data_IF_972868388171
#
_entry.id   IF_972868388171
#
_cell.length_a   1.000
_cell.length_b   1.000
_cell.length_c   1.000
_cell.angle_alpha   90.00
_cell.angle_beta   90.00
_cell.angle_gamma   90.00
#
_symmetry.space_group_name_H-M   'P 1'
#
loop_
_entity.id
_entity.type
_entity.pdbx_description
1 polymer ?
#
# COMPACT_ATOMS: atom_id res chain seq x y z
N UNK A 1 26.87 39.16 -10.21
CA UNK A 1 27.47 38.60 -11.61
C UNK A 1 28.16 37.53 -11.03
N UNK A 2 28.88 37.84 -11.13
CA UNK A 2 29.78 36.36 -10.92
C UNK A 2 29.42 35.25 -9.90
N UNK A 3 28.83 35.31 -8.70
CA UNK A 3 28.61 34.30 -8.23
C UNK A 3 27.36 33.83 -8.60
N UNK A 4 26.30 34.32 -9.51
CA UNK A 4 25.54 33.38 -10.15
C UNK A 4 25.73 32.84 -11.54
N UNK A 5 26.84 33.34 -11.85
CA UNK A 5 27.06 32.28 -13.14
C UNK A 5 28.48 31.05 -12.56
N UNK A 6 29.17 31.54 -11.49
CA UNK A 6 29.36 30.24 -10.90
C UNK A 6 28.51 29.12 -10.24
N UNK A 7 27.66 29.23 -9.59
CA UNK A 7 26.35 28.57 -9.59
C UNK A 7 25.87 27.57 -10.96
N UNK A 8 25.47 28.57 -12.04
CA UNK A 8 25.31 28.07 -13.18
C UNK A 8 26.14 26.96 -13.47
N UNK A 9 27.40 27.11 -13.89
CA UNK A 9 28.52 26.53 -14.38
C UNK A 9 28.59 25.03 -13.50
N UNK A 10 28.63 25.21 -11.59
CA UNK A 10 28.52 24.51 -10.94
C UNK A 10 27.20 23.00 -10.89
N UNK A 11 25.79 23.87 -11.34
CA UNK A 11 24.72 23.02 -12.01
C UNK A 11 24.96 22.26 -13.22
N UNK A 12 25.52 22.61 -14.32
CA UNK A 12 25.46 22.33 -15.72
C UNK A 12 26.26 21.02 -15.45
N UNK A 13 27.52 20.80 -14.77
CA UNK A 13 28.29 20.28 -14.60
C UNK A 13 27.93 18.98 -13.37
N UNK A 14 26.75 19.38 -12.41
CA UNK A 14 26.13 18.41 -11.52
C UNK A 14 25.60 17.27 -12.35
N UNK A 15 24.90 18.07 -13.73
CA UNK A 15 23.81 17.59 -14.38
C UNK A 15 24.34 16.68 -15.37
N UNK A 16 25.51 17.26 -16.24
CA UNK A 16 26.12 16.29 -17.41
C UNK A 16 27.06 14.93 -16.20
N UNK A 17 26.94 14.79 -15.18
CA UNK A 17 27.72 13.98 -14.19
C UNK A 17 26.02 12.81 -14.10
N UNK A 18 25.73 13.26 -13.90
CA UNK A 18 23.94 12.61 -14.20
C UNK A 18 23.67 12.31 -14.84
N UNK A 19 23.37 13.12 -16.15
CA UNK A 19 23.55 12.55 -17.23
C UNK A 19 24.21 11.38 -18.21
N UNK A 20 25.57 11.45 -17.49
CA UNK A 20 26.61 10.15 -17.90
C UNK A 20 26.02 8.73 -17.56
N UNK A 21 25.52 8.45 -17.03
CA UNK A 21 25.02 7.50 -15.99
C UNK A 21 23.47 7.66 -15.64
N UNK A 22 22.61 7.20 -16.83
CA UNK A 22 21.22 7.71 -16.85
C UNK A 22 20.54 6.43 -16.15
N UNK A 23 20.93 5.45 -16.27
CA UNK A 23 20.16 3.72 -16.00
C UNK A 23 21.36 3.78 -14.01
N UNK A 24 21.81 4.81 -13.88
CA UNK A 24 22.38 4.89 -12.06
C UNK A 24 20.89 5.45 -11.92
N UNK A 25 20.33 6.46 -12.12
CA UNK A 25 18.66 6.91 -12.23
C UNK A 25 17.96 5.94 -12.05
N UNK A 26 18.05 5.42 -13.12
CA UNK A 26 16.87 4.81 -13.23
C UNK A 26 17.14 3.42 -11.96
N UNK A 27 17.97 2.77 -11.77
CA UNK A 27 18.10 2.06 -10.85
C UNK A 27 18.06 2.45 -9.31
N UNK A 28 17.95 3.73 -9.10
CA UNK A 28 17.99 4.45 -7.61
C UNK A 28 16.82 4.05 -7.37
N UNK A 29 15.87 4.99 -8.48
CA UNK A 29 13.91 5.11 -8.57
C UNK A 29 13.41 3.60 -8.12
N UNK A 30 14.50 2.28 -9.20
CA UNK A 30 13.66 1.15 -9.21
C UNK A 30 13.86 0.32 -7.95
N UNK A 31 14.98 0.51 -7.40
CA UNK A 31 15.15 -0.28 -6.34
C UNK A 31 14.04 -0.36 -4.84
N UNK A 32 13.22 1.31 -4.65
CA UNK A 32 12.23 1.01 -3.45
C UNK A 32 11.20 0.53 -4.08
N UNK A 33 10.77 0.44 -5.46
CA UNK A 33 9.96 -0.06 -6.04
C UNK A 33 9.82 -1.61 -5.97
N UNK A 34 10.86 -1.77 -6.22
CA UNK A 34 11.05 -3.22 -5.73
C UNK A 34 11.33 -4.17 -4.76
N UNK A 35 11.74 -3.11 -4.03
CA UNK A 35 11.44 -3.62 -2.29
C UNK A 35 9.50 -3.79 -1.52
N UNK A 36 8.98 -2.42 -2.70
CA UNK A 36 7.48 -2.39 -2.14
C UNK A 36 6.44 -3.87 -3.33
N UNK A 37 7.23 -3.87 -4.22
CA UNK A 37 6.30 -5.53 -4.96
C UNK A 37 6.73 -6.84 -4.18
N UNK A 38 7.91 -6.54 -3.57
CA UNK A 38 8.18 -8.38 -2.34
C UNK A 38 7.34 -8.19 -1.37
N UNK A 39 6.85 -7.23 -1.33
CA UNK A 39 6.04 -6.70 0.16
C UNK A 39 4.49 -7.44 -0.53
N UNK A 40 4.40 -7.75 -1.67
CA UNK A 40 2.72 -8.10 -2.22
C UNK A 40 1.45 -6.93 -1.47
N UNK A 41 2.16 -5.82 -1.21
CA UNK A 41 1.60 -4.14 -1.08
C UNK A 41 1.26 -4.00 -2.73
N UNK A 42 -0.76 -4.28 -2.86
CA UNK A 42 -1.53 -3.56 -3.76
C UNK A 42 -1.74 -2.20 -3.37
N UNK A 43 -1.47 -1.22 -4.23
CA UNK A 43 -2.25 0.08 -4.28
C UNK A 43 -3.06 0.66 -4.19
N UNK A 44 -4.09 1.21 -3.02
CA UNK A 44 -5.27 1.32 -3.64
C UNK A 44 -5.73 2.30 -4.56
N UNK A 45 -6.84 1.94 -5.35
CA UNK A 45 -7.48 3.14 -6.34
C UNK A 45 -7.17 4.24 -6.14
N UNK A 46 -7.04 5.03 -4.81
CA UNK A 46 -7.13 6.51 -4.50
C UNK A 46 -5.39 6.81 -4.73
N UNK A 47 -4.53 6.41 -4.95
CA UNK A 47 -3.02 6.27 -5.00
C UNK A 47 -2.76 6.83 -6.53
N UNK A 48 -3.17 5.81 -7.26
CA UNK A 48 -3.13 6.28 -9.21
C UNK A 48 -4.58 7.75 -9.59
N UNK A 49 -5.47 7.83 -8.58
CA UNK A 49 -6.11 9.33 -8.78
C UNK A 49 -5.42 10.32 -8.31
N UNK A 50 -4.87 10.14 -6.79
CA UNK A 50 -4.24 11.08 -6.40
C UNK A 50 -2.75 11.70 -7.50
N UNK A 51 -2.02 10.76 -7.97
CA UNK A 51 -1.17 11.18 -9.16
C UNK A 51 -1.60 11.45 -10.42
N UNK A 52 -3.30 11.85 -10.63
CA UNK A 52 -3.41 12.92 -11.55
C UNK A 52 -3.19 14.33 -11.36
N UNK A 53 -3.06 14.65 -10.17
CA UNK A 53 -2.84 16.23 -9.44
C UNK A 53 -1.84 16.32 -10.21
N UNK A 54 -0.30 15.86 -9.69
CA UNK A 54 0.73 16.54 -10.06
C UNK A 54 1.04 16.07 -11.94
N UNK A 55 0.07 15.09 -12.62
CA UNK A 55 0.81 15.18 -13.72
C UNK A 55 -0.37 15.98 -14.61
N UNK A 56 -1.48 16.35 -14.18
CA UNK A 56 -2.05 17.68 -14.97
C UNK A 56 -1.84 18.94 -14.28
N UNK A 57 -0.77 19.14 -13.35
CA UNK A 57 0.07 20.60 -13.07
C UNK A 57 1.58 20.44 -14.09
N UNK A 58 1.74 19.31 -14.08
CA UNK A 58 2.69 18.79 -15.11
C UNK A 58 2.47 19.48 -16.20
N UNK A 59 1.66 19.51 -17.25
CA UNK A 59 1.12 19.61 -18.32
C UNK A 59 0.66 21.40 -18.23
N UNK A 60 0.28 21.52 -17.36
CA UNK A 60 -0.03 23.33 -16.76
C UNK A 60 1.11 24.10 -17.47
N UNK A 61 2.05 23.48 -16.39
CA UNK A 61 3.61 24.09 -16.83
C UNK A 61 3.92 24.50 -18.32
N UNK A 62 3.69 24.24 -19.48
CA UNK A 62 3.71 24.68 -21.05
C UNK A 62 2.78 25.92 -21.27
N UNK A 63 1.97 26.26 -20.34
CA UNK A 63 0.84 27.43 -20.41
C UNK A 63 1.59 28.48 -20.09
N UNK A 64 2.18 27.89 -18.58
CA UNK A 64 2.46 28.96 -17.67
C UNK A 64 4.19 28.41 -17.02
N UNK A 65 4.93 29.02 -16.61
CA UNK A 65 5.81 28.49 -16.12
C UNK A 65 5.76 28.66 -14.32
N UNK A 66 4.80 29.65 -13.76
CA UNK A 66 4.37 29.73 -12.38
C UNK A 66 3.73 28.58 -11.81
N UNK A 67 3.47 27.32 -12.50
CA UNK A 67 2.94 26.28 -12.42
C UNK A 67 4.11 25.02 -11.60
N UNK A 68 5.17 25.57 -12.02
CA UNK A 68 6.25 24.80 -12.09
C UNK A 68 6.30 24.52 -10.07
N UNK A 69 6.73 25.48 -9.35
CA UNK A 69 6.28 25.40 -8.12
C UNK A 69 5.34 24.53 -7.41
N UNK A 70 4.23 24.96 -7.73
CA UNK A 70 3.04 24.01 -7.08
C UNK A 70 2.96 22.36 -7.77
N UNK A 71 3.62 21.74 -8.69
CA UNK A 71 3.76 21.34 -9.57
C UNK A 71 4.65 19.89 -8.35
N UNK A 72 5.65 20.60 -8.19
CA UNK A 72 6.85 20.17 -7.25
C UNK A 72 5.91 20.02 -5.68
N UNK A 73 5.64 20.75 -5.26
CA UNK A 73 5.11 20.78 -3.71
C UNK A 73 3.74 19.75 -4.13
N UNK A 74 3.41 19.53 -5.21
CA UNK A 74 1.96 18.03 -5.18
C UNK A 74 2.67 17.24 -5.32
N UNK A 75 4.16 16.87 -5.74
CA UNK A 75 4.39 15.66 -6.06
C UNK A 75 5.89 15.19 -4.87
N UNK A 76 6.09 16.02 -4.25
CA UNK A 76 6.60 16.12 -2.76
C UNK A 76 5.37 15.49 -1.42
N UNK A 77 4.67 16.06 -1.53
CA UNK A 77 3.38 15.73 -0.66
C UNK A 77 2.93 14.53 -0.92
N UNK A 78 2.57 13.98 -1.78
CA UNK A 78 2.08 13.13 -2.76
C UNK A 78 3.29 11.87 -1.62
N UNK A 79 4.85 11.84 -2.46
CA UNK A 79 6.18 10.98 -1.93
C UNK A 79 5.78 11.07 -0.32
N UNK A 80 6.28 11.75 0.79
CA UNK A 80 6.38 11.75 2.06
C UNK A 80 4.79 11.39 2.80
N UNK A 81 3.41 11.54 2.30
CA UNK A 81 2.39 10.42 2.28
C UNK A 81 2.57 8.81 1.73
N UNK A 82 2.93 9.09 0.64
CA UNK A 82 3.30 7.54 0.27
C UNK A 82 4.08 6.64 1.42
N UNK A 83 5.64 7.23 1.32
CA UNK A 83 6.26 6.78 2.44
C UNK A 83 6.01 6.63 3.91
N UNK A 84 4.95 7.27 4.28
CA UNK A 84 4.27 7.38 5.41
C UNK A 84 3.46 5.92 5.59
N UNK A 85 2.45 6.15 4.64
CA UNK A 85 1.79 5.04 4.09
C UNK A 85 2.38 3.73 4.38
N UNK A 86 3.63 3.46 3.55
CA UNK A 86 3.91 2.61 3.54
C UNK A 86 5.13 1.81 4.82
N UNK A 87 5.34 2.77 5.55
CA UNK A 87 6.10 2.62 6.88
C UNK A 87 5.12 2.45 7.49
N UNK A 88 3.73 2.33 7.53
CA UNK A 88 2.37 1.96 8.59
C UNK A 88 2.01 1.29 8.85
N UNK A 89 2.53 0.14 7.40
CA UNK A 89 1.95 -1.29 7.08
C UNK A 89 2.18 -2.16 8.47
N UNK A 90 1.61 -3.16 8.87
CA UNK A 90 1.99 -4.19 9.50
C UNK A 90 2.88 -5.13 8.68
N UNK A 91 3.94 -5.77 9.76
CA UNK A 91 4.52 -6.81 8.77
C UNK A 91 3.55 -7.62 8.91
N UNK A 92 3.72 -9.39 7.85
CA UNK A 92 3.07 -10.48 8.21
C UNK A 92 3.46 -11.16 9.27
N UNK A 93 4.84 -10.66 9.28
CA UNK A 93 4.98 -11.79 10.77
C UNK A 93 4.06 -11.50 11.87
N UNK A 94 3.37 -10.32 12.46
CA UNK A 94 3.13 -9.37 12.99
C UNK A 94 1.22 -9.77 13.40
N UNK A 95 0.85 -10.40 12.35
CA UNK A 95 -0.82 -10.53 11.62
C UNK A 95 -0.87 -11.96 12.07
N UNK A 96 -1.16 -12.99 12.77
CA UNK A 96 -1.66 -14.21 12.05
C UNK A 96 -3.30 -14.35 12.66
N UNK A 97 -3.78 -14.93 11.09
CA UNK A 97 -4.84 -15.39 11.05
C UNK A 97 -5.26 -17.08 11.51
N UNK A 98 -5.96 -17.89 12.02
CA UNK A 98 -6.17 -18.99 12.23
C UNK A 98 -7.94 -19.06 12.19
N UNK A 99 -8.16 -20.03 11.43
CA UNK A 99 -9.59 -21.05 11.40
C UNK A 99 -9.43 -22.09 12.25
N UNK A 100 -9.98 -22.16 12.70
CA UNK A 100 -11.02 -23.36 13.66
C UNK A 100 -12.45 -23.77 13.59
N UNK A 101 -11.77 -25.16 13.12
CA UNK A 101 -13.09 -25.96 12.25
C UNK A 101 -13.11 -27.81 12.84
N UNK A 102 -14.00 -27.98 12.42
CA UNK A 102 -14.33 -29.44 12.69
C UNK A 102 -13.52 -30.33 11.53
N UNK A 103 -12.69 -31.21 11.85
CA UNK A 103 -12.05 -32.39 10.95
C UNK A 103 -12.67 -33.08 10.09
N UNK A 104 -14.17 -33.43 10.28
CA UNK A 104 -15.27 -33.61 9.57
C UNK A 104 -16.72 -32.63 9.80
N UNK A 105 -17.13 -32.60 8.39
CA UNK A 105 -18.08 -31.71 8.32
C UNK A 105 -19.39 -32.45 7.39
N UNK A 106 -20.99 -32.35 8.12
CA UNK A 106 -21.71 -33.28 7.59
C UNK A 106 -22.49 -32.31 6.34
N UNK A 107 -22.62 -32.62 4.85
CA UNK A 107 -22.52 -32.42 3.96
C UNK A 107 -23.95 -31.64 3.90
N UNK A 108 -25.08 -31.65 4.85
CA UNK A 108 -26.18 -31.58 5.00
C UNK A 108 -26.84 -30.57 5.73
N UNK A 109 -25.57 -30.40 7.11
CA UNK A 109 -25.77 -29.44 8.09
C UNK A 109 -24.55 -28.19 8.24
N UNK A 110 -24.94 -27.49 8.50
CA UNK A 110 -24.44 -26.06 9.04
C UNK A 110 -23.42 -26.14 9.79
N UNK A 111 -21.68 -26.01 9.01
CA UNK A 111 -21.01 -26.34 10.05
C UNK A 111 -20.55 -25.22 10.88
N UNK A 112 -20.22 -24.81 12.22
CA UNK A 112 -19.85 -23.79 12.46
C UNK A 112 -18.15 -23.59 12.31
N UNK A 113 -17.57 -22.56 12.42
CA UNK A 113 -16.16 -22.23 11.92
C UNK A 113 -15.66 -20.79 13.03
N UNK A 114 -15.07 -20.77 14.02
CA UNK A 114 -14.27 -20.10 14.76
C UNK A 114 -13.24 -19.07 13.68
N UNK A 115 -13.19 -18.17 13.09
CA UNK A 115 -12.27 -17.49 12.69
C UNK A 115 -11.18 -15.99 13.50
N UNK A 116 -9.94 -16.89 14.06
CA UNK A 116 -9.48 -15.88 15.22
C UNK A 116 -8.21 -15.05 14.28
N UNK A 117 -8.27 -13.75 14.41
CA UNK A 117 -7.07 -13.05 14.03
C UNK A 117 -6.32 -11.85 15.30
N UNK A 118 -5.48 -12.51 15.37
CA UNK A 118 -4.33 -12.28 16.32
C UNK A 118 -3.43 -11.37 15.69
N UNK A 119 -3.92 -10.18 16.89
CA UNK A 119 -2.66 -9.43 16.19
C UNK A 119 -1.23 -9.08 17.19
N UNK A 120 -0.41 -8.78 16.76
CA UNK A 120 0.91 -9.09 17.42
C UNK A 120 1.78 -7.39 17.65
N UNK A 121 1.40 -7.01 16.63
CA UNK A 121 1.70 -5.92 16.66
C UNK A 121 1.54 -4.64 17.70
N UNK A 122 2.11 -3.33 17.94
CA UNK A 122 1.78 -2.27 18.78
C UNK A 122 0.67 -1.24 17.99
N UNK A 123 0.60 -1.61 17.22
CA UNK A 123 -0.41 -0.93 16.49
C UNK A 123 -1.62 -1.30 16.62
N UNK A 124 -2.71 -0.65 16.62
CA UNK A 124 -4.01 -0.57 16.14
C UNK A 124 -4.50 -0.58 14.89
N UNK A 125 -5.44 -1.96 14.33
CA UNK A 125 -5.54 -2.12 12.93
C UNK A 125 -6.93 -2.42 12.58
N UNK A 126 -7.18 -1.79 10.89
CA UNK A 126 -8.38 -1.67 10.65
C UNK A 126 -8.39 -2.95 9.95
N UNK A 127 -9.42 -4.20 9.58
CA UNK A 127 -9.05 -4.98 8.88
C UNK A 127 -10.18 -5.83 8.17
N UNK A 128 -9.96 -6.17 7.16
CA UNK A 128 -11.32 -6.65 6.36
C UNK A 128 -10.93 -8.45 5.74
N UNK A 129 -11.43 -9.11 6.67
CA UNK A 129 -11.58 -10.72 6.65
C UNK A 129 -12.81 -11.23 5.56
N UNK A 130 -11.79 -11.94 4.63
CA UNK A 130 -12.67 -12.69 3.77
C UNK A 130 -12.55 -14.40 3.72
N UNK A 131 -13.17 -14.86 4.10
CA UNK A 131 -12.34 -16.47 4.25
C UNK A 131 -12.60 -16.80 2.69
N UNK A 132 -11.71 -17.78 2.18
CA UNK A 132 -11.70 -17.78 0.85
C UNK A 132 -12.57 -19.42 0.66
N UNK A 133 -13.96 -19.28 0.71
CA UNK A 133 -14.68 -20.16 0.59
C UNK A 133 -14.65 -20.56 -1.15
N UNK A 134 -14.70 -21.95 -1.60
CA UNK A 134 -15.37 -22.41 -2.52
C UNK A 134 -16.39 -21.95 -3.14
N UNK A 135 -16.83 -21.68 -4.19
CA UNK A 135 -18.14 -21.45 -4.59
C UNK A 135 -19.23 -22.81 -4.49
N UNK A 136 -19.09 -23.60 -4.37
CA UNK A 136 -19.76 -24.59 -3.70
C UNK A 136 -20.45 -25.02 -2.53
N UNK A 137 -20.15 -23.78 -1.55
CA UNK A 137 -20.80 -23.68 -0.50
C UNK A 137 -21.38 -22.19 0.08
N UNK A 138 -22.52 -22.45 0.60
CA UNK A 138 -23.44 -21.40 1.00
C UNK A 138 -23.01 -20.69 2.42
N UNK A 139 -22.77 -19.24 2.25
CA UNK A 139 -22.38 -18.76 3.37
C UNK A 139 -23.31 -17.45 3.66
N UNK A 140 -23.54 -16.98 4.90
CA UNK A 140 -24.38 -16.24 5.36
C UNK A 140 -23.41 -15.03 5.29
N UNK A 141 -22.54 -15.26 5.47
CA UNK A 141 -21.40 -14.15 5.84
C UNK A 141 -19.90 -14.32 5.83
N UNK A 142 -19.28 -13.88 4.68
CA UNK A 142 -17.90 -14.25 4.26
C UNK A 142 -17.02 -13.01 4.91
N UNK A 143 -17.85 -11.65 4.81
CA UNK A 143 -16.46 -10.79 4.83
C UNK A 143 -16.78 -10.29 6.14
N UNK A 144 -15.81 -9.74 6.97
CA UNK A 144 -16.34 -9.49 8.42
C UNK A 144 -14.91 -8.47 8.56
N UNK A 145 -15.49 -7.00 8.85
CA UNK A 145 -15.12 -5.84 9.15
C UNK A 145 -14.85 -5.54 10.68
N UNK A 146 -13.00 -5.34 10.89
CA UNK A 146 -13.67 -5.37 12.46
C UNK A 146 -12.00 -4.23 12.73
N UNK A 147 -12.20 -3.71 13.82
CA UNK A 147 -10.89 -3.28 14.35
C UNK A 147 -10.44 -3.79 15.74
N UNK A 148 -9.08 -4.12 15.36
CA UNK A 148 -8.23 -4.80 16.28
C UNK A 148 -7.11 -3.96 16.78
N UNK A 149 -7.23 -4.08 18.55
CA UNK A 149 -5.85 -3.41 19.29
C UNK A 149 -5.10 -3.62 19.63
N UNK A 150 -3.96 -3.47 20.09
CA UNK A 150 -2.84 -3.26 19.82
C UNK A 150 -2.51 -4.92 21.16
N UNK A 151 -1.68 -5.72 20.38
CA UNK A 151 -1.37 -6.79 20.69
C UNK A 151 -2.96 -7.87 21.17
N UNK A 152 -3.59 -7.56 20.77
CA UNK A 152 -5.67 -8.05 20.67
C UNK A 152 -5.61 -9.42 20.17
N UNK A 153 -6.01 -10.19 20.57
CA UNK A 153 -7.09 -11.18 19.48
C UNK A 153 -8.17 -10.86 20.00
N UNK A 154 -9.15 -11.14 18.35
CA UNK A 154 -10.53 -11.31 18.24
C UNK A 154 -10.78 -12.73 17.54
N UNK A 155 -11.78 -13.02 17.98
CA UNK A 155 -12.69 -14.01 17.33
C UNK A 155 -14.43 -13.90 16.36
N UNK A 156 -13.92 -14.21 14.96
CA UNK A 156 -15.61 -13.92 14.20
C UNK A 156 -15.94 -15.38 14.22
N UNK A 157 -16.97 -15.71 14.17
CA UNK A 157 -17.65 -17.03 14.28
C UNK A 157 -19.11 -16.64 13.45
N UNK A 158 -18.93 -18.27 12.26
CA UNK A 158 -20.29 -17.84 11.25
C UNK A 158 -19.90 -19.26 11.00
N UNK A 159 -21.36 -19.45 9.90
CA UNK A 159 -21.57 -20.86 9.62
C UNK A 159 -21.68 -20.73 8.36
N UNK A 160 -21.23 -21.85 7.19
CA UNK A 160 -21.48 -22.31 6.37
C UNK A 160 -22.28 -23.22 6.19
N UNK A 161 -22.85 -23.66 4.93
CA UNK A 161 -23.11 -25.45 4.37
C UNK A 161 -22.50 -25.53 2.89
N UNK A 162 -22.49 -26.78 2.54
CA UNK A 162 -22.37 -27.16 1.23
C UNK A 162 -23.39 -27.66 0.15
N UNK A 163 -23.19 -26.61 -1.07
CA UNK A 163 -24.73 -26.61 -1.81
C UNK A 163 -24.60 -28.02 -2.47
#
# INVERSE_FOLDING_TARGET
METTLQQTEQLREQLEFIQMFPWLVLVVLTIPLIIVARRKVYPHITYPLALLIPTVLTVGIIFNTSWLVPAIAADALIFIVSLLDLFTLPSTSTLRAERHHNKVASIVKNSHVAFRMINESSRRLRLTLLDDLPETFEVEESIFRAVIGKRETKEFQYSFKPT
#
